data_IF_113271532826
#
_entry.id   IF_113271532826
#
_cell.length_a   1.000
_cell.length_b   1.000
_cell.length_c   1.000
_cell.angle_alpha   90.00
_cell.angle_beta   90.00
_cell.angle_gamma   90.00
#
_symmetry.space_group_name_H-M   'P 1'
#
loop_
_entity.id
_entity.type
_entity.pdbx_description
1 polymer ?
#
# COMPACT_ATOMS: atom_id res chain seq x y z
N UNK A 1 43.95 49.94 -28.58
CA UNK A 1 42.70 49.62 -27.53
C UNK A 1 42.42 48.68 -28.26
N UNK A 2 42.21 47.41 -27.70
CA UNK A 2 41.78 46.12 -28.36
C UNK A 2 41.53 45.40 -26.82
N UNK A 3 40.21 45.48 -26.05
CA UNK A 3 40.36 44.90 -25.15
C UNK A 3 39.35 43.48 -25.35
N UNK A 4 40.26 42.26 -24.90
CA UNK A 4 39.83 41.38 -24.85
C UNK A 4 38.46 40.99 -24.09
N UNK A 5 37.35 40.38 -24.52
CA UNK A 5 36.39 39.96 -23.27
C UNK A 5 36.39 38.99 -23.52
N UNK A 6 37.22 37.78 -22.67
CA UNK A 6 36.98 36.18 -22.33
C UNK A 6 35.68 36.26 -21.76
N UNK A 7 35.07 35.63 -22.41
CA UNK A 7 33.60 35.33 -21.64
C UNK A 7 33.88 33.97 -20.97
N UNK A 8 33.76 33.81 -19.67
CA UNK A 8 34.02 32.39 -18.77
C UNK A 8 32.43 32.03 -18.76
N UNK A 9 32.14 31.27 -18.97
CA UNK A 9 30.72 30.20 -18.82
C UNK A 9 30.76 29.48 -17.50
N UNK A 10 30.62 30.32 -16.53
CA UNK A 10 30.20 29.00 -15.03
C UNK A 10 29.27 28.33 -15.21
N UNK A 11 29.50 26.83 -15.46
CA UNK A 11 28.51 25.52 -15.68
C UNK A 11 28.90 25.47 -14.22
N UNK A 12 27.51 25.84 -13.44
CA UNK A 12 27.11 25.82 -12.26
C UNK A 12 26.44 24.07 -12.47
N UNK A 13 27.40 22.77 -12.07
CA UNK A 13 26.65 21.64 -11.98
C UNK A 13 25.96 21.54 -11.01
N UNK A 14 24.51 21.94 -10.64
CA UNK A 14 23.75 22.39 -9.90
C UNK A 14 23.55 20.49 -9.33
N UNK A 15 24.16 19.90 -8.85
CA UNK A 15 23.95 18.55 -8.33
C UNK A 15 22.64 18.55 -7.44
N UNK A 16 21.62 18.25 -8.04
CA UNK A 16 20.15 18.59 -7.01
C UNK A 16 20.66 17.45 -6.49
N UNK A 17 19.67 17.76 -4.93
CA UNK A 17 19.70 16.79 -3.65
C UNK A 17 19.66 15.25 -4.46
N UNK A 18 20.54 14.36 -4.35
CA UNK A 18 20.29 12.68 -4.56
C UNK A 18 19.15 12.11 -3.80
N UNK A 19 18.06 11.90 -4.63
CA UNK A 19 16.53 11.43 -3.89
C UNK A 19 17.21 10.79 -2.57
N UNK A 20 16.72 10.83 -1.55
CA UNK A 20 16.79 9.90 -0.55
C UNK A 20 15.81 8.67 -0.81
N UNK A 21 16.68 7.32 -0.83
CA UNK A 21 15.66 5.97 -0.74
C UNK A 21 14.25 6.81 0.08
N UNK A 22 13.51 6.54 -1.04
CA UNK A 22 11.98 7.09 0.06
C UNK A 22 11.40 5.44 0.57
N UNK A 23 12.29 5.77 2.02
CA UNK A 23 11.52 4.59 3.04
C UNK A 23 10.29 4.42 2.61
N UNK A 24 10.02 2.36 2.18
CA UNK A 24 8.59 2.24 1.84
C UNK A 24 7.39 2.28 3.13
N UNK A 25 6.32 3.03 3.17
CA UNK A 25 5.27 3.22 4.07
C UNK A 25 5.75 1.11 4.32
N UNK A 26 5.70 1.25 5.91
CA UNK A 26 6.06 0.18 6.93
C UNK A 26 4.21 -0.38 7.42
N UNK A 27 3.86 0.69 7.28
CA UNK A 27 2.38 -0.03 8.23
C UNK A 27 1.16 1.36 7.56
N UNK A 28 0.48 0.38 6.60
CA UNK A 28 -0.59 1.23 5.34
C UNK A 28 -1.89 1.49 6.34
N UNK A 29 -2.39 2.07 6.67
CA UNK A 29 -3.95 1.57 6.97
C UNK A 29 -4.84 1.55 5.88
N UNK A 30 -5.99 0.47 5.56
CA UNK A 30 -6.76 0.93 4.46
C UNK A 30 -8.27 1.45 4.83
N UNK A 31 -8.77 2.70 4.29
CA UNK A 31 -10.16 3.68 4.77
C UNK A 31 -10.92 2.59 4.31
N UNK A 32 -11.90 2.97 4.95
CA UNK A 32 -13.64 2.52 4.56
C UNK A 32 -13.69 2.71 2.90
N UNK A 33 -13.42 3.49 1.98
CA UNK A 33 -12.99 3.71 0.70
C UNK A 33 -12.50 2.71 -0.32
N UNK A 34 -11.53 2.16 0.67
CA UNK A 34 -10.43 1.41 0.31
C UNK A 34 -11.15 -0.15 -0.02
N UNK A 35 -11.75 -0.14 1.34
CA UNK A 35 -12.15 -1.53 1.82
C UNK A 35 -13.26 -1.61 0.75
N UNK A 36 -14.49 -0.73 0.24
CA UNK A 36 -15.39 -1.26 -0.03
C UNK A 36 -14.87 -1.23 -1.76
N UNK A 37 -14.08 -0.40 -2.19
CA UNK A 37 -13.69 -0.98 -3.51
C UNK A 37 -13.05 -2.14 -3.76
N UNK A 38 -12.49 -2.24 -2.61
CA UNK A 38 -11.68 -4.06 -2.85
C UNK A 38 -13.11 -5.29 -3.21
N UNK A 39 -13.51 -4.51 -1.81
CA UNK A 39 -15.34 -5.56 -2.38
C UNK A 39 -16.50 -5.59 -2.91
N UNK A 40 -16.24 -4.66 -3.81
CA UNK A 40 -17.08 -3.84 -4.89
C UNK A 40 -16.34 -4.52 -6.06
N UNK A 41 -14.55 -4.93 -6.43
CA UNK A 41 -14.02 -5.32 -7.66
C UNK A 41 -12.89 -6.33 -7.35
N UNK A 42 -13.61 -7.26 -6.48
CA UNK A 42 -12.75 -8.42 -5.71
C UNK A 42 -12.70 -9.50 -6.86
N UNK A 43 -13.49 -9.42 -8.16
CA UNK A 43 -13.48 -10.36 -9.20
C UNK A 43 -12.41 -10.05 -9.98
N UNK A 44 -11.94 -8.93 -9.91
CA UNK A 44 -10.81 -8.29 -11.20
C UNK A 44 -9.74 -8.12 -10.45
N UNK A 45 -9.93 -7.98 -8.68
CA UNK A 45 -8.99 -8.03 -7.70
C UNK A 45 -7.98 -9.37 -7.38
N UNK A 46 -8.45 -9.88 -7.54
CA UNK A 46 -8.01 -11.05 -6.45
C UNK A 46 -8.51 -12.40 -8.09
N UNK A 47 -9.70 -12.74 -8.48
CA UNK A 47 -9.92 -13.88 -9.04
C UNK A 47 -9.68 -13.44 -10.70
N UNK A 48 -8.73 -12.01 -11.47
CA UNK A 48 -8.09 -11.75 -11.91
C UNK A 48 -9.25 -11.42 -14.00
N UNK A 49 -10.18 -11.28 -13.22
CA UNK A 49 -11.44 -11.03 -14.21
C UNK A 49 -10.95 -9.28 -14.95
N UNK A 50 -11.27 -9.40 -16.09
CA UNK A 50 -11.18 -8.12 -16.61
C UNK A 50 -12.89 -6.77 -15.91
N UNK A 51 -12.28 -5.72 -15.98
CA UNK A 51 -13.23 -5.24 -15.49
C UNK A 51 -14.29 -4.87 -16.53
N UNK A 52 -15.68 -5.10 -15.83
CA UNK A 52 -16.93 -5.13 -16.25
C UNK A 52 -16.71 -4.23 -17.42
N UNK A 53 -17.53 -4.08 -18.53
CA UNK A 53 -17.64 -2.90 -19.65
C UNK A 53 -18.72 -1.73 -18.66
N UNK A 54 -19.39 -2.49 -18.15
CA UNK A 54 -20.67 -1.45 -17.62
C UNK A 54 -20.35 -1.20 -16.34
N UNK A 55 -19.17 -1.20 -15.99
CA UNK A 55 -19.04 -0.82 -14.43
C UNK A 55 -18.59 0.52 -14.33
N UNK A 56 -18.93 0.59 -13.29
CA UNK A 56 -18.37 2.07 -12.36
C UNK A 56 -16.79 2.92 -12.55
N UNK A 57 -15.74 1.41 -12.69
CA UNK A 57 -14.72 1.98 -13.24
C UNK A 57 -14.60 2.20 -14.91
N UNK A 58 -15.25 1.48 -15.46
CA UNK A 58 -15.48 2.50 -16.79
C UNK A 58 -15.38 3.63 -17.20
N UNK A 59 -17.02 4.27 -16.33
CA UNK A 59 -17.25 5.65 -16.31
C UNK A 59 -16.27 6.59 -15.44
N UNK A 60 -16.13 6.08 -14.53
CA UNK A 60 -15.21 6.95 -13.66
C UNK A 60 -13.59 7.18 -14.08
N UNK A 61 -13.43 8.44 -14.60
CA UNK A 61 -12.02 8.50 -15.16
C UNK A 61 -10.88 8.15 -14.00
N UNK A 62 -10.08 7.07 -14.50
CA UNK A 62 -8.58 7.06 -13.44
C UNK A 62 -9.24 5.75 -12.31
N UNK A 63 -10.57 5.35 -12.23
CA UNK A 63 -11.08 4.17 -11.24
C UNK A 63 -10.27 2.47 -11.52
N UNK A 64 -10.03 2.51 -13.09
CA UNK A 64 -9.82 1.59 -13.35
C UNK A 64 -8.20 0.73 -13.26
N UNK A 65 -7.56 2.05 -13.30
CA UNK A 65 -6.13 2.38 -12.64
C UNK A 65 -5.83 2.18 -11.22
N UNK A 66 -6.38 2.55 -10.27
CA UNK A 66 -6.31 2.39 -9.18
C UNK A 66 -7.02 0.88 -8.95
N UNK A 67 -8.12 0.26 -9.19
CA UNK A 67 -8.36 -1.25 -9.29
C UNK A 67 -7.19 -1.97 -9.90
N UNK A 68 -6.71 -1.60 -10.40
CA UNK A 68 -5.50 -2.20 -11.37
C UNK A 68 -4.43 -2.28 -10.40
N UNK A 69 -4.09 -1.38 -10.01
CA UNK A 69 -3.32 -0.91 -8.65
C UNK A 69 -3.17 -1.72 -7.30
N UNK A 70 -4.41 -1.84 -6.93
CA UNK A 70 -5.22 -2.72 -5.68
C UNK A 70 -4.23 -4.00 -5.80
N UNK A 71 -4.96 -4.48 -7.34
CA UNK A 71 -4.56 -5.92 -7.27
C UNK A 71 -3.11 -6.07 -7.34
N UNK A 72 -2.23 -5.23 -8.07
CA UNK A 72 -0.88 -5.23 -7.76
C UNK A 72 -0.76 -5.29 -6.49
N UNK A 73 -1.25 -4.63 -5.81
CA UNK A 73 -0.78 -4.04 -4.38
C UNK A 73 -1.11 -5.16 -3.66
N UNK A 74 -2.40 -5.62 -3.57
CA UNK A 74 -2.83 -6.74 -2.36
C UNK A 74 -2.38 -8.63 -2.83
N UNK A 75 -1.88 -8.54 -4.35
CA UNK A 75 -1.55 -9.83 -4.81
C UNK A 75 0.11 -9.69 -4.88
N UNK A 76 1.10 -8.99 -4.25
CA UNK A 76 1.97 -9.29 -4.13
C UNK A 76 2.74 -9.93 -2.84
N UNK A 77 3.73 -10.78 -3.17
CA UNK A 77 4.07 -11.93 -2.43
C UNK A 77 5.44 -12.17 -1.99
N UNK A 78 6.06 -11.83 -1.01
CA UNK A 78 5.55 -11.30 0.46
C UNK A 78 5.26 -9.61 0.31
N UNK A 79 4.04 -8.82 0.94
CA UNK A 79 3.16 -8.15 0.84
C UNK A 79 4.45 -7.43 1.49
N UNK A 80 4.74 -5.87 0.77
CA UNK A 80 5.70 -5.10 0.99
C UNK A 80 5.74 -4.38 2.24
N UNK A 81 4.56 -4.14 2.93
CA UNK A 81 4.05 -3.52 3.79
C UNK A 81 2.94 -4.13 5.05
N UNK A 82 2.71 -3.97 6.10
CA UNK A 82 1.49 -4.23 6.81
C UNK A 82 0.29 -4.13 6.70
N UNK A 83 -0.65 -4.43 6.33
CA UNK A 83 -2.11 -3.76 6.39
C UNK A 83 -3.28 -3.61 7.51
N UNK A 84 -3.64 -2.41 7.71
CA UNK A 84 -4.27 -2.20 8.78
C UNK A 84 -5.56 -1.85 9.04
N UNK A 85 -6.62 -2.21 9.61
CA UNK A 85 -7.94 -2.41 9.59
C UNK A 85 -8.56 -2.43 10.78
N UNK A 86 -9.56 -1.59 10.46
CA UNK A 86 -10.60 -1.26 11.81
C UNK A 86 -11.77 -2.04 11.68
N UNK A 87 -12.33 -2.58 13.28
CA UNK A 87 -13.55 -3.23 12.98
C UNK A 87 -14.62 -1.92 12.32
N UNK A 88 -14.56 -1.02 12.78
CA UNK A 88 -15.20 0.23 12.29
C UNK A 88 -15.19 0.03 10.34
N UNK A 89 -14.09 0.62 10.29
CA UNK A 89 -14.02 0.32 8.70
C UNK A 89 -14.97 -0.69 8.33
N UNK A 90 -14.83 -2.08 8.48
CA UNK A 90 -15.34 -3.31 8.10
C UNK A 90 -17.06 -3.55 8.85
N UNK A 91 -17.12 -2.70 9.64
CA UNK A 91 -18.61 -2.64 9.78
C UNK A 91 -19.95 -1.55 8.72
N UNK A 92 -18.70 -0.79 8.51
CA UNK A 92 -19.38 0.01 6.90
C UNK A 92 -19.40 -0.76 5.11
N UNK A 93 -18.46 -1.73 5.22
CA UNK A 93 -18.50 -2.61 4.40
C UNK A 93 -19.45 -3.73 4.33
N UNK A 94 -19.67 -4.33 5.50
CA UNK A 94 -20.77 -5.45 6.16
C UNK A 94 -22.03 -5.12 5.76
N UNK A 95 -22.32 -3.82 6.05
CA UNK A 95 -23.56 -3.73 5.45
C UNK A 95 -24.48 -3.44 4.11
N UNK A 96 -23.40 -3.59 3.53
CA UNK A 96 -23.69 -3.90 1.81
C UNK A 96 -23.89 -5.17 1.24
N UNK A 97 -24.53 -5.19 -0.02
CA UNK A 97 -25.10 -6.19 -0.41
C UNK A 97 -23.59 -7.33 -1.42
N UNK A 98 -22.56 -6.77 -0.68
CA UNK A 98 -21.64 -8.01 -1.01
C UNK A 98 -21.35 -8.82 -0.60
N UNK A 99 -22.32 -10.28 -0.66
CA UNK A 99 -22.17 -11.40 0.29
C UNK A 99 -21.05 -12.43 -0.40
N UNK A 100 -20.77 -12.27 -1.24
CA UNK A 100 -19.80 -13.23 -2.19
C UNK A 100 -18.06 -12.68 -1.01
N UNK A 101 -17.90 -11.94 -1.15
CA UNK A 101 -17.11 -11.15 -0.89
C UNK A 101 -16.60 -11.15 0.67
N UNK A 102 -17.68 -11.47 1.74
CA UNK A 102 -17.43 -11.39 2.98
C UNK A 102 -16.99 -12.64 3.11
N UNK A 103 -16.65 -13.43 2.72
CA UNK A 103 -16.00 -14.49 3.65
C UNK A 103 -14.16 -14.41 2.92
N UNK A 104 -14.37 -13.51 1.95
CA UNK A 104 -12.82 -12.95 1.80
C UNK A 104 -12.26 -11.88 2.92
N UNK A 105 -13.39 -10.70 3.36
CA UNK A 105 -13.50 -10.54 4.73
C UNK A 105 -13.01 -10.49 5.19
N UNK A 106 -13.92 -12.08 6.17
CA UNK A 106 -13.47 -12.74 6.91
C UNK A 106 -12.18 -13.89 7.45
N UNK A 107 -11.57 -13.78 5.61
CA UNK A 107 -10.26 -14.57 5.88
C UNK A 107 -9.10 -13.93 6.03
N UNK A 108 -9.53 -12.12 5.52
CA UNK A 108 -8.59 -10.93 5.86
C UNK A 108 -8.38 -10.37 7.07
N UNK A 109 -9.65 -10.21 7.47
CA UNK A 109 -9.98 -9.96 8.83
C UNK A 109 -9.18 -10.79 9.77
N UNK A 110 -9.31 -11.89 9.56
CA UNK A 110 -8.50 -13.12 10.38
C UNK A 110 -6.46 -12.48 10.15
N UNK A 111 -6.26 -12.15 9.17
CA UNK A 111 -5.07 -12.26 8.86
C UNK A 111 -4.77 -10.76 9.09
N UNK A 112 -5.09 -9.67 8.84
CA UNK A 112 -5.11 -8.39 9.17
C UNK A 112 -5.58 -7.66 10.28
N UNK A 113 -6.37 -8.51 11.06
CA UNK A 113 -6.87 -7.28 12.46
C UNK A 113 -6.23 -8.07 13.52
N UNK A 114 -5.86 -9.48 13.48
CA UNK A 114 -4.64 -10.30 14.57
C UNK A 114 -3.44 -9.26 14.21
N UNK A 115 -2.56 -8.55 13.38
CA UNK A 115 -1.93 -7.92 13.33
C UNK A 115 -2.09 -6.64 14.50
N UNK A 116 -3.63 -6.09 14.04
CA UNK A 116 -3.62 -4.60 14.86
C UNK A 116 -4.12 -4.83 16.44
N UNK A 117 -4.45 -6.12 16.70
CA UNK A 117 -5.43 -6.22 18.27
C UNK A 117 -3.94 -6.37 18.95
N UNK A 118 -2.62 -6.83 18.77
CA UNK A 118 -1.59 -6.73 19.53
C UNK A 118 -1.29 -5.05 19.86
N UNK A 119 -1.57 -3.75 19.41
CA UNK A 119 -1.81 -2.59 19.64
C UNK A 119 -2.52 -1.86 20.53
N UNK A 120 -3.30 -2.70 21.43
CA UNK A 120 -3.96 -1.54 22.16
C UNK A 120 -3.43 -0.76 23.10
N UNK A 121 -2.88 -0.21 23.15
CA UNK A 121 -2.10 0.91 24.00
C UNK A 121 -1.45 2.17 23.30
N UNK A 122 -2.19 3.11 23.28
CA UNK A 122 -1.69 4.35 23.57
C UNK A 122 -3.04 5.46 23.75
N UNK A 123 -3.02 6.09 24.69
CA UNK A 123 -4.21 7.46 24.79
C UNK A 123 -3.91 7.90 23.76
N UNK A 124 -5.18 8.11 22.71
CA UNK A 124 -5.02 8.33 21.80
C UNK A 124 -5.23 10.37 21.66
N UNK A 125 -4.00 10.67 21.10
CA UNK A 125 -3.35 11.88 21.16
C UNK A 125 -4.84 13.07 20.47
N UNK A 126 -5.61 13.88 21.44
CA UNK A 126 -6.31 14.33 21.42
C UNK A 126 -6.57 15.67 20.78
N UNK A 127 -5.28 15.53 19.68
CA UNK A 127 -4.74 16.89 18.25
C UNK A 127 -5.36 17.12 17.63
N UNK A 128 -6.48 16.24 17.11
CA UNK A 128 -7.66 15.98 16.24
C UNK A 128 -8.83 17.30 16.37
N UNK A 129 -9.10 17.35 17.69
CA UNK A 129 -10.15 18.19 18.62
C UNK A 129 -10.20 19.81 17.78
N UNK A 130 -8.48 20.19 17.92
CA UNK A 130 -8.46 21.33 17.90
C UNK A 130 -8.94 22.26 16.48
N UNK A 131 -8.79 23.37 16.50
CA UNK A 131 -9.89 24.18 15.32
C UNK A 131 -8.73 24.48 14.63
N UNK A 132 -8.22 23.48 14.29
CA UNK A 132 -6.55 23.38 13.20
C UNK A 132 -7.02 22.98 12.10
N UNK A 133 -8.45 21.89 12.25
CA UNK A 133 -8.73 20.59 11.14
C UNK A 133 -10.04 21.26 10.62
N UNK A 134 -10.32 22.47 10.70
CA UNK A 134 -11.82 22.86 10.71
C UNK A 134 -12.35 23.10 9.12
N UNK A 135 -10.91 22.45 7.97
CA UNK A 135 -11.71 22.47 6.37
C UNK A 135 -11.59 20.68 6.44
N UNK A 136 -11.42 20.00 7.42
CA UNK A 136 -11.57 18.49 7.52
C UNK A 136 -12.92 17.83 8.31
N UNK A 137 -13.38 17.16 7.52
CA UNK A 137 -14.98 16.64 7.96
C UNK A 137 -14.47 15.72 8.98
N UNK A 138 -15.77 15.71 10.40
CA UNK A 138 -15.72 14.67 11.33
C UNK A 138 -14.97 13.29 10.93
N UNK A 139 -15.76 12.97 9.77
CA UNK A 139 -15.33 11.08 9.21
C UNK A 139 -14.37 11.25 9.26
N UNK A 140 -13.46 11.66 8.80
CA UNK A 140 -11.68 12.33 7.64
C UNK A 140 -11.08 12.24 9.06
N UNK A 141 -11.68 13.15 9.78
CA UNK A 141 -10.49 13.44 11.21
C UNK A 141 -10.45 12.22 11.67
N UNK A 142 -11.52 11.31 12.46
CA UNK A 142 -12.18 10.52 12.82
C UNK A 142 -10.80 8.86 12.64
N UNK A 143 -11.36 9.60 11.01
CA UNK A 143 -10.45 8.56 10.31
C UNK A 143 -8.50 8.24 10.25
N UNK A 144 -8.07 9.69 10.29
CA UNK A 144 -6.36 10.17 10.51
C UNK A 144 -6.55 9.92 12.03
N UNK A 145 -6.90 10.57 12.98
CA UNK A 145 -7.54 10.07 14.60
C UNK A 145 -6.75 7.96 14.80
N UNK A 146 -7.62 7.49 13.54
CA UNK A 146 -7.83 6.00 14.36
C UNK A 146 -5.79 5.57 13.67
N UNK A 147 -6.06 5.76 12.16
CA UNK A 147 -4.87 5.49 11.80
C UNK A 147 -3.54 5.70 12.61
N UNK A 148 -3.50 7.20 13.10
CA UNK A 148 -2.01 7.55 14.26
C UNK A 148 -2.34 6.21 15.49
N UNK A 149 -3.55 6.57 16.09
CA UNK A 149 -3.48 5.73 17.02
C UNK A 149 -2.78 4.19 16.79
N UNK A 150 -2.88 3.69 15.80
CA UNK A 150 -2.56 2.58 15.28
C UNK A 150 -0.92 2.36 14.86
N UNK A 151 -0.64 3.22 15.20
CA UNK A 151 1.09 3.60 14.51
C UNK A 151 1.27 3.02 13.20
N UNK A 152 -0.06 3.68 12.02
CA UNK A 152 0.17 4.19 10.78
C UNK A 152 1.06 4.97 10.48
N UNK A 153 2.07 4.71 9.30
CA UNK A 153 2.56 5.75 8.83
C UNK A 153 1.79 6.19 7.40
N UNK A 154 1.26 5.76 6.85
CA UNK A 154 0.26 5.76 5.53
C UNK A 154 -1.53 5.08 5.62
N UNK A 155 -2.18 6.22 5.20
CA UNK A 155 -3.24 5.95 4.45
C UNK A 155 -3.91 5.53 3.15
N UNK A 156 -4.04 4.20 3.18
CA UNK A 156 -4.52 4.28 1.31
C UNK A 156 -6.22 4.34 1.47
N UNK A 157 -6.74 5.80 0.88
CA UNK A 157 -7.91 5.88 0.56
C UNK A 157 -8.35 5.98 -1.35
N UNK A 158 -9.49 5.90 -1.51
CA UNK A 158 -10.25 5.90 -3.00
C UNK A 158 -11.03 6.81 -2.59
N UNK A 159 -10.95 7.64 -1.63
CA UNK A 159 -11.78 9.26 -1.53
C UNK A 159 -10.60 9.97 -1.50
N UNK A 160 -11.14 11.03 -3.29
CA UNK A 160 -10.63 12.22 -4.61
C UNK A 160 -10.39 13.71 -3.01
N UNK A 161 -11.71 13.29 -2.05
CA UNK A 161 -11.49 14.49 -1.77
C UNK A 161 -10.53 14.45 -0.04
N UNK A 162 -10.76 13.02 0.48
CA UNK A 162 -9.63 13.03 1.47
C UNK A 162 -7.84 13.29 0.85
N UNK A 163 -8.00 12.62 -0.63
CA UNK A 163 -6.65 12.82 -0.96
C UNK A 163 -6.29 13.71 -0.91
N UNK A 164 -7.33 14.87 -1.96
CA UNK A 164 -6.99 16.92 -2.16
C UNK A 164 -6.33 17.21 -0.53
N UNK A 165 -6.34 16.83 0.55
CA UNK A 165 -6.08 17.36 1.76
C UNK A 165 -4.91 16.36 2.32
N UNK A 166 -4.21 15.62 1.52
CA UNK A 166 -2.83 15.12 1.70
C UNK A 166 -1.56 16.34 2.43
N UNK A 167 -1.55 17.31 1.67
CA UNK A 167 -0.39 17.94 2.37
C UNK A 167 -0.87 18.45 3.62
N UNK A 168 -1.85 18.42 3.73
CA UNK A 168 -2.13 19.52 5.11
C UNK A 168 -2.35 18.99 6.34
N UNK A 169 -2.61 17.55 5.67
CA UNK A 169 -2.72 16.51 6.71
C UNK A 169 -1.40 16.02 7.41
N UNK A 170 -0.28 15.66 6.36
CA UNK A 170 1.05 15.35 6.06
C UNK A 170 1.72 16.26 6.83
N UNK A 171 1.25 17.37 6.55
CA UNK A 171 2.26 18.76 7.85
C UNK A 171 2.17 18.73 8.95
N UNK A 172 0.69 18.40 9.08
CA UNK A 172 0.42 18.33 10.52
C UNK A 172 0.44 16.80 11.58
N UNK A 173 0.40 16.06 10.82
CA UNK A 173 0.19 14.62 11.25
C UNK A 173 1.52 13.82 11.45
N UNK A 174 2.54 14.04 10.05
CA UNK A 174 3.69 13.16 9.29
C UNK A 174 2.56 12.12 8.59
N UNK A 175 1.60 11.56 8.81
CA UNK A 175 0.68 11.09 7.96
C UNK A 175 0.72 11.09 6.80
N UNK A 176 0.91 10.31 5.74
CA UNK A 176 0.64 9.79 4.27
C UNK A 176 -0.42 9.68 4.07
N UNK A 177 -1.33 10.51 3.01
CA UNK A 177 -3.05 10.37 2.23
C UNK A 177 -2.31 9.39 1.09
N UNK A 178 -2.64 8.66 0.48
CA UNK A 178 -2.39 7.98 -0.90
C UNK A 178 -3.25 6.87 -1.19
N UNK A 179 -3.06 7.71 -2.68
CA UNK A 179 -3.64 6.53 -3.97
C UNK A 179 -3.12 5.11 -4.41
N UNK A 180 -3.98 4.35 -4.53
CA UNK A 180 -3.49 2.86 -4.88
C UNK A 180 -2.49 3.37 -5.81
N UNK A 181 -2.63 3.60 -6.97
CA UNK A 181 -1.71 3.88 -8.01
C UNK A 181 -0.44 4.63 -7.36
N UNK A 182 -0.66 6.19 -6.63
CA UNK A 182 1.14 6.23 -6.45
C UNK A 182 1.61 5.83 -5.24
N UNK A 183 0.94 4.85 -4.73
CA UNK A 183 1.74 3.49 -3.69
C UNK A 183 2.49 2.91 -4.33
N UNK A 184 1.63 2.11 -5.43
CA UNK A 184 2.08 1.08 -6.31
C UNK A 184 3.43 1.71 -7.56
N UNK A 185 3.38 2.66 -7.60
CA UNK A 185 4.67 3.43 -8.12
C UNK A 185 5.58 3.27 -7.24
N UNK A 186 5.50 3.52 -5.83
CA UNK A 186 6.07 3.79 -5.03
C UNK A 186 6.96 2.08 -4.49
N UNK A 187 6.06 1.34 -4.46
CA UNK A 187 6.61 -0.19 -4.10
C UNK A 187 7.22 -0.65 -5.25
N UNK A 188 6.73 -0.82 -6.68
CA UNK A 188 7.64 -0.71 -7.68
C UNK A 188 8.86 -0.39 -8.44
N UNK A 189 9.02 1.50 -7.67
CA UNK A 189 10.22 1.66 -7.58
C UNK A 189 11.28 0.91 -6.67
N UNK A 190 10.89 0.68 -6.01
CA UNK A 190 11.31 0.39 -4.70
C UNK A 190 11.87 -0.94 -4.92
N UNK A 191 10.91 -2.02 -5.50
CA UNK A 191 11.20 -3.17 -6.11
C UNK A 191 12.85 -3.60 -7.30
N UNK A 192 12.51 -2.65 -7.86
CA UNK A 192 13.68 -2.21 -9.17
C UNK A 192 14.98 -1.68 -8.36
N UNK A 193 14.93 -0.91 -6.90
CA UNK A 193 15.95 -0.33 -6.61
C UNK A 193 16.72 -1.64 -6.29
N UNK A 194 15.79 -2.46 -5.48
CA UNK A 194 16.26 -3.84 -4.63
C UNK A 194 17.20 -4.41 -5.85
N UNK A 195 16.57 -4.96 -6.75
CA UNK A 195 16.72 -5.65 -8.32
C UNK A 195 18.09 -5.26 -8.51
N UNK A 196 18.27 -3.95 -8.81
CA UNK A 196 19.52 -3.30 -9.34
C UNK A 196 20.59 -3.04 -8.53
N UNK A 197 20.55 -3.12 -7.36
CA UNK A 197 21.51 -3.46 -5.83
C UNK A 197 22.07 -4.98 -5.83
N UNK A 198 21.06 -5.85 -6.39
CA UNK A 198 21.40 -7.17 -5.84
C UNK A 198 22.50 -7.76 -7.52
N UNK A 199 21.78 -6.98 -8.47
CA UNK A 199 22.37 -7.31 -9.84
C UNK A 199 23.54 -6.76 -9.65
N UNK A 200 24.09 -5.72 -8.96
CA UNK A 200 25.69 -5.05 -9.15
C UNK A 200 26.47 -5.29 -7.71
N UNK A 201 26.25 -5.83 -6.62
CA UNK A 201 26.38 -6.77 -5.51
C UNK A 201 26.75 -8.25 -5.71
N UNK A 202 27.18 -8.73 -7.07
CA UNK A 202 27.51 -10.16 -7.46
C UNK A 202 27.68 -11.03 -6.17
N UNK A 203 27.26 -12.23 -6.50
CA UNK A 203 27.71 -12.90 -5.34
C UNK A 203 28.50 -13.42 -5.87
N UNK A 204 29.93 -13.38 -4.42
CA UNK A 204 31.17 -14.09 -4.27
C UNK A 204 30.51 -14.54 -3.00
N UNK A 205 29.98 -15.90 -3.89
CA UNK A 205 30.13 -17.44 -2.52
C UNK A 205 31.52 -17.58 -3.05
N UNK A 206 32.83 -17.28 -1.61
CA UNK A 206 33.66 -17.65 -1.66
C UNK A 206 32.84 -19.27 -0.48
N UNK A 207 32.49 -20.37 -1.45
CA UNK A 207 32.60 -21.38 -0.45
C UNK A 207 33.90 -22.29 -0.10
N UNK A 208 34.69 -22.08 0.93
CA UNK A 208 35.74 -23.27 1.45
C UNK A 208 34.83 -24.64 2.17
N UNK A 209 33.99 -25.28 1.79
CA UNK A 209 33.84 -26.37 2.57
C UNK A 209 32.92 -27.15 2.35
N UNK A 210 32.45 -27.60 1.10
CA UNK A 210 31.22 -28.68 0.93
C UNK A 210 32.10 -30.36 1.51
N UNK A 211 31.72 -30.51 1.89
CA UNK A 211 31.37 -32.34 2.34
C UNK A 211 30.16 -32.62 1.89
N UNK A 212 30.58 -33.68 0.67
CA UNK A 212 29.82 -34.68 0.22
C UNK A 212 28.61 -35.43 0.80
N UNK A 213 27.39 -35.21 0.65
CA UNK A 213 26.55 -35.72 1.62
C UNK A 213 25.59 -36.03 0.65
N UNK A 214 25.27 -37.13 -0.43
CA UNK A 214 24.61 -38.19 -0.77
C UNK A 214 23.29 -38.96 0.47
N UNK A 215 22.17 -38.24 -0.74
CA UNK A 215 20.94 -39.30 -0.20
C UNK A 215 19.68 -38.84 0.86
N UNK A 216 18.17 -39.17 0.06
CA UNK A 216 17.45 -38.85 0.54
C UNK A 216 16.69 -37.72 0.23
N UNK A 217 15.23 -37.99 -0.32
CA UNK A 217 14.28 -39.38 -0.57
C UNK A 217 13.48 -37.69 -1.40
N UNK A 218 12.46 -38.05 -2.44
CA UNK A 218 11.35 -37.26 -3.30
C UNK A 218 10.26 -38.02 -2.36
N UNK A 219 9.66 -36.88 -1.60
CA UNK A 219 7.82 -37.24 -0.94
C UNK A 219 6.85 -36.51 -2.11
N UNK A 220 6.98 -37.12 -3.66
CA UNK A 220 5.60 -36.83 -3.78
C UNK A 220 3.99 -36.76 -3.02
N UNK A 221 3.49 -35.62 -2.18
CA UNK A 221 2.28 -35.60 -1.71
C UNK A 221 1.56 -34.68 -2.77
N UNK A 222 0.83 -35.84 -3.41
CA UNK A 222 -0.84 -35.63 -4.22
C UNK A 222 -1.66 -34.87 -3.44
N UNK A 223 -1.87 -33.53 -4.16
CA UNK A 223 -3.31 -32.58 -3.45
C UNK A 223 -4.38 -33.31 -3.63
N UNK A 224 -5.42 -33.69 -2.71
CA UNK A 224 -6.45 -34.09 -2.99
C UNK A 224 -7.31 -33.19 -3.52
N UNK A 225 -8.30 -33.59 -4.55
CA UNK A 225 -9.41 -32.69 -5.32
C UNK A 225 -10.60 -31.88 -4.59
N UNK A 226 -11.32 -30.96 -5.10
CA UNK A 226 -11.62 -30.15 -4.19
C UNK A 226 -13.11 -30.45 -4.10
N UNK A 227 -14.10 -30.40 -3.38
CA UNK A 227 -15.76 -31.03 -3.04
C UNK A 227 -16.37 -30.68 -3.69
N UNK A 228 -17.37 -31.16 -4.12
CA UNK A 228 -18.21 -31.27 -5.08
C UNK A 228 -19.17 -30.46 -4.03
N UNK A 229 -20.18 -29.67 -4.94
CA UNK A 229 -21.13 -29.00 -4.02
C UNK A 229 -21.93 -29.45 -4.88
N UNK A 230 -23.50 -30.24 -4.33
CA UNK A 230 -24.67 -30.17 -4.43
C UNK A 230 -25.60 -28.99 -4.23
#
# INVERSE_FOLDING_TARGET
>A
MNQDHAKQERTVTSAGPKPTPSVLPQRVYLDGSTLQAICGYGAEIFDGHPIHRNSAAVAIAGLADEIASLKRILNNQPPPCEFVVTAECLRQVSGGRWRHYRQWIANVENTWLLNSASLEGSPGSKMMHRRRFDGVSVGDRRLVESALNLDCDTVLTMNPKLSAATDFIHERTGLQLIRPSVYWRQIDHWGRARHLTLTKGGWVEDDPGAPDGSKLGRNERANPPPPTID
#
